data_IF_948899718789
#
_entry.id   IF_948899718789
#
_cell.length_a   1.000
_cell.length_b   1.000
_cell.length_c   1.000
_cell.angle_alpha   90.00
_cell.angle_beta   90.00
_cell.angle_gamma   90.00
#
_symmetry.space_group_name_H-M   'P 1'
#
loop_
_entity.id
_entity.type
_entity.pdbx_description
1 polymer ?
#
# COMPACT_ATOMS: atom_id res chain seq x y z
N UNK A 1 10.06 9.73 6.88
CA UNK A 1 10.89 9.71 5.48
C UNK A 1 10.33 11.54 5.37
N UNK A 2 10.93 12.83 5.45
CA UNK A 2 10.77 14.03 5.30
C UNK A 2 9.82 14.39 3.84
N UNK A 3 8.87 14.59 3.64
CA UNK A 3 7.55 14.71 2.65
C UNK A 3 7.93 16.18 2.89
N UNK A 4 7.94 16.86 1.32
CA UNK A 4 8.16 18.35 1.23
C UNK A 4 6.25 18.90 1.08
N UNK A 5 5.62 17.78 2.14
CA UNK A 5 3.89 18.46 2.23
C UNK A 5 4.03 18.79 3.51
N UNK A 6 3.89 19.87 3.87
CA UNK A 6 4.08 20.89 5.14
C UNK A 6 2.99 20.01 6.29
N UNK A 7 1.49 19.71 5.80
CA UNK A 7 0.45 19.16 6.19
C UNK A 7 0.51 17.57 6.52
N UNK A 8 1.55 17.09 6.25
CA UNK A 8 1.26 15.82 6.31
C UNK A 8 1.92 14.94 7.78
N UNK A 9 0.86 14.57 8.06
CA UNK A 9 0.46 14.26 9.55
C UNK A 9 2.06 13.07 9.67
N UNK A 10 2.47 13.01 11.24
CA UNK A 10 3.86 12.47 11.35
C UNK A 10 3.50 11.37 11.91
N UNK A 11 3.92 10.26 11.49
CA UNK A 11 4.09 9.03 11.95
C UNK A 11 3.88 8.52 13.19
N UNK A 12 3.18 7.53 13.57
CA UNK A 12 2.90 7.45 15.02
C UNK A 12 3.91 5.47 15.13
N UNK A 13 4.77 5.49 15.55
CA UNK A 13 5.73 4.42 15.68
C UNK A 13 5.70 3.82 17.40
N UNK A 14 5.62 2.68 17.50
CA UNK A 14 5.93 2.25 18.97
C UNK A 14 7.40 1.88 19.32
N UNK A 15 7.96 3.10 20.06
CA UNK A 15 9.34 3.26 20.39
C UNK A 15 9.91 1.46 21.24
N UNK A 16 9.35 1.14 21.70
CA UNK A 16 9.41 -0.02 22.61
C UNK A 16 9.91 -1.21 21.76
N UNK A 17 11.10 -1.70 22.15
CA UNK A 17 11.76 -2.96 21.06
C UNK A 17 11.17 -4.29 22.04
N UNK A 18 10.22 -4.63 22.25
CA UNK A 18 10.12 -6.20 22.40
C UNK A 18 9.65 -7.07 21.94
N UNK A 19 9.98 -7.78 21.77
CA UNK A 19 10.15 -8.77 21.10
C UNK A 19 8.44 -8.91 20.29
N UNK A 20 7.48 -9.37 20.84
CA UNK A 20 6.03 -8.77 20.74
C UNK A 20 5.48 -7.62 20.28
N UNK A 21 6.58 -6.85 19.99
CA UNK A 21 6.35 -5.48 19.47
C UNK A 21 7.01 -5.44 18.21
N UNK A 22 7.56 -5.73 17.99
CA UNK A 22 8.30 -6.42 16.68
C UNK A 22 7.21 -7.66 15.77
N UNK A 23 6.95 -8.10 16.35
CA UNK A 23 6.22 -9.11 15.83
C UNK A 23 4.99 -8.54 15.51
N UNK A 24 3.95 -7.98 16.01
CA UNK A 24 2.96 -7.34 14.99
C UNK A 24 3.37 -6.16 14.76
N UNK A 25 3.74 -5.17 14.77
CA UNK A 25 4.50 -4.17 13.57
C UNK A 25 4.67 -4.93 12.59
N UNK A 26 5.21 -6.30 12.30
CA UNK A 26 5.88 -7.27 10.78
C UNK A 26 4.48 -6.98 9.81
N UNK A 27 3.20 -7.21 10.48
CA UNK A 27 1.92 -7.29 10.02
C UNK A 27 1.01 -6.21 9.62
N UNK A 28 1.83 -4.75 10.07
CA UNK A 28 1.14 -3.50 10.42
C UNK A 28 0.47 -2.92 11.81
N UNK A 29 0.45 -3.85 12.74
CA UNK A 29 -0.43 -3.68 14.05
C UNK A 29 0.41 -2.55 15.06
N UNK A 30 -0.11 -1.76 15.38
CA UNK A 30 0.94 -0.80 16.62
C UNK A 30 1.46 0.48 15.78
N UNK A 31 1.54 0.89 14.42
CA UNK A 31 2.00 1.72 13.71
C UNK A 31 1.04 2.19 13.01
N UNK A 32 0.82 3.46 12.84
CA UNK A 32 -0.01 4.49 12.34
C UNK A 32 1.23 5.70 10.84
N UNK A 33 0.60 5.28 9.99
CA UNK A 33 1.79 5.96 8.83
C UNK A 33 0.88 6.94 8.23
N UNK A 34 1.06 7.72 7.06
CA UNK A 34 -0.07 8.39 5.97
C UNK A 34 -0.41 7.32 4.93
N UNK A 35 -1.17 7.68 4.17
CA UNK A 35 -1.08 7.06 2.70
C UNK A 35 0.34 7.47 2.14
N UNK A 36 0.78 9.02 2.31
CA UNK A 36 1.83 9.36 1.38
C UNK A 36 3.22 8.66 1.78
N UNK A 37 3.20 8.08 3.00
CA UNK A 37 4.64 7.41 3.69
C UNK A 37 4.31 5.53 3.04
N UNK A 38 3.25 5.40 2.82
CA UNK A 38 3.10 3.85 2.72
C UNK A 38 3.19 3.89 0.83
N UNK A 39 2.89 4.80 -0.34
CA UNK A 39 3.08 5.09 -1.21
C UNK A 39 4.67 5.10 -1.52
N UNK A 40 5.19 5.90 -0.70
CA UNK A 40 7.15 6.43 -0.70
C UNK A 40 7.60 5.35 -0.57
N UNK A 41 7.21 4.12 1.09
CA UNK A 41 7.60 2.85 0.77
C UNK A 41 7.25 1.63 0.19
N UNK A 42 6.38 1.67 -0.59
CA UNK A 42 6.22 0.62 -1.82
C UNK A 42 6.68 1.38 -3.02
N UNK A 43 6.98 2.30 -3.14
CA UNK A 43 7.63 2.85 -4.42
C UNK A 43 9.20 2.21 -4.13
N UNK A 44 9.69 2.59 -2.97
CA UNK A 44 11.21 2.15 -2.97
C UNK A 44 11.36 1.01 -3.09
N UNK A 45 10.04 -0.37 -2.72
CA UNK A 45 10.36 -1.45 -2.68
C UNK A 45 10.38 -2.04 -4.19
N UNK A 46 9.56 -1.39 -4.83
CA UNK A 46 9.32 -1.65 -6.15
C UNK A 46 10.77 -0.90 -7.37
N UNK A 47 11.25 0.40 -7.07
CA UNK A 47 12.46 0.69 -7.20
C UNK A 47 14.10 0.20 -6.95
N UNK A 48 13.75 -0.85 -6.95
CA UNK A 48 15.34 -2.27 -6.91
C UNK A 48 15.50 -1.89 -5.52
N UNK A 49 14.66 -0.91 -4.35
CA UNK A 49 15.47 -0.92 -3.03
C UNK A 49 15.91 0.47 -2.84
N UNK A 50 16.13 1.03 -4.10
CA UNK A 50 16.54 2.43 -3.68
C UNK A 50 15.55 3.50 -3.07
N UNK A 51 16.23 4.30 -2.17
CA UNK A 51 14.90 5.35 -1.54
C UNK A 51 14.23 6.20 -2.66
N UNK A 52 12.87 6.42 -2.60
CA UNK A 52 12.23 7.28 -3.52
C UNK A 52 11.58 8.49 -2.19
N UNK A 53 11.80 9.42 -2.95
CA UNK A 53 10.93 10.80 -2.11
C UNK A 53 10.36 11.43 -2.69
N UNK A 54 8.63 11.61 -2.23
CA UNK A 54 7.69 12.06 -3.50
C UNK A 54 7.95 13.64 -3.53
N UNK A 55 8.11 14.16 -4.36
CA UNK A 55 8.02 15.61 -4.52
C UNK A 55 6.89 16.38 -5.26
N UNK A 56 6.55 17.08 -5.14
CA UNK A 56 5.44 17.71 -6.28
C UNK A 56 5.87 19.07 -7.44
N UNK A 57 6.85 18.97 -6.95
CA UNK A 57 7.88 19.86 -7.78
C UNK A 57 8.38 19.27 -9.50
N UNK A 58 8.09 19.81 -10.13
CA UNK A 58 8.43 19.29 -11.52
C UNK A 58 10.08 19.36 -11.83
N UNK A 59 10.57 18.62 -12.32
CA UNK A 59 11.94 18.43 -12.72
C UNK A 59 12.47 18.59 -11.31
N UNK A 60 12.74 18.10 -9.80
CA UNK A 60 13.47 17.59 -9.21
C UNK A 60 13.49 16.51 -9.25
N UNK A 61 15.01 15.81 -9.34
CA UNK A 61 15.45 15.08 -9.34
C UNK A 61 16.25 14.73 -8.06
N UNK A 62 16.15 13.39 -7.45
CA UNK A 62 16.41 13.37 -6.05
C UNK A 62 18.10 12.81 -6.48
N UNK A 63 18.69 13.44 -5.54
CA UNK A 63 20.45 13.21 -5.41
C UNK A 63 20.79 12.43 -4.77
N UNK A 64 19.95 11.64 -4.04
CA UNK A 64 20.07 10.90 -2.83
C UNK A 64 19.56 9.34 -3.34
N UNK A 65 21.07 8.27 -4.27
CA UNK A 65 20.68 6.89 -4.47
C UNK A 65 20.83 6.41 -2.98
N UNK A 66 19.88 6.47 -2.35
CA UNK A 66 20.00 5.47 -0.51
C UNK A 66 18.94 4.61 -0.91
N UNK A 67 20.26 3.41 -0.49
CA UNK A 67 20.16 2.13 -1.07
C UNK A 67 19.40 1.42 0.33
N UNK A 68 17.67 1.32 0.47
CA UNK A 68 17.23 1.26 1.66
C UNK A 68 17.38 -0.48 1.98
N UNK A 69 16.62 -1.61 0.84
CA UNK A 69 16.43 -2.87 1.06
C UNK A 69 17.63 -3.70 -0.43
N UNK A 70 17.86 -4.22 -0.63
CA UNK A 70 18.61 -4.96 -1.55
C UNK A 70 18.30 -5.06 -2.77
N UNK A 71 18.88 -5.23 -3.89
CA UNK A 71 18.00 -5.66 -5.16
C UNK A 71 17.32 -6.77 -5.27
N UNK A 72 17.99 -7.69 -5.01
CA UNK A 72 17.64 -8.92 -4.64
C UNK A 72 16.30 -9.30 -3.94
N UNK A 73 15.76 -8.44 -2.53
CA UNK A 73 14.58 -8.11 -1.68
C UNK A 73 14.21 -7.79 -2.68
N UNK A 74 14.09 -6.85 -3.77
CA UNK A 74 12.95 -5.72 -4.08
C UNK A 74 12.83 -7.19 -5.45
N UNK A 75 13.14 -7.48 -5.94
CA UNK A 75 12.93 -8.49 -7.16
C UNK A 75 12.03 -9.34 -6.44
N UNK A 76 12.46 -9.97 -4.97
CA UNK A 76 11.60 -11.19 -4.49
C UNK A 76 10.12 -10.50 -3.98
N UNK A 77 10.46 -9.19 -3.23
CA UNK A 77 9.02 -8.35 -2.80
C UNK A 77 7.83 -8.26 -4.34
N UNK A 78 8.83 -7.79 -5.20
CA UNK A 78 7.81 -7.74 -6.60
C UNK A 78 6.91 -9.07 -7.25
N UNK A 79 7.79 -9.76 -7.05
CA UNK A 79 7.08 -11.33 -7.20
C UNK A 79 6.06 -11.30 -6.56
N UNK A 80 6.37 -11.55 -5.13
CA UNK A 80 5.10 -11.79 -4.03
C UNK A 80 3.97 -10.63 -3.84
N UNK A 81 4.44 -9.81 -3.97
CA UNK A 81 3.30 -8.40 -4.82
C UNK A 81 2.77 -8.60 -6.12
N UNK A 82 3.14 -9.19 -6.49
CA UNK A 82 2.25 -9.92 -8.44
C UNK A 82 1.37 -11.11 -7.89
N UNK A 83 1.57 -12.43 -7.02
CA UNK A 83 1.18 -13.57 -6.69
C UNK A 83 -0.51 -12.65 -5.57
N UNK A 84 -0.12 -11.74 -5.04
CA UNK A 84 -1.35 -10.90 -4.51
C UNK A 84 -2.56 -10.45 -5.39
N UNK A 85 -1.95 -10.19 -6.55
CA UNK A 85 -3.41 -10.15 -7.00
C UNK A 85 -3.74 -11.52 -8.39
N UNK A 86 -2.86 -12.18 -9.02
CA UNK A 86 -2.47 -12.90 -9.88
C UNK A 86 -3.20 -14.06 -9.73
N UNK A 87 -2.58 -14.75 -8.06
CA UNK A 87 -2.89 -15.68 -7.61
C UNK A 87 -4.49 -15.76 -7.72
N UNK A 88 -5.41 -17.03 -8.22
CA UNK A 88 -6.93 -17.21 -7.97
C UNK A 88 -7.07 -17.43 -6.45
N UNK A 89 -6.52 -17.48 -5.17
CA UNK A 89 -6.14 -17.14 -3.70
C UNK A 89 -5.75 -15.58 -3.66
N UNK A 90 -5.31 -14.88 -4.10
CA UNK A 90 -4.84 -13.97 -3.96
C UNK A 90 -5.70 -12.65 -3.28
N UNK A 91 -5.69 -11.86 -2.29
CA UNK A 91 -6.15 -11.32 -1.55
C UNK A 91 -7.37 -9.93 -2.53
N UNK A 92 -6.12 -10.00 -3.69
CA UNK A 92 -6.31 -8.21 -4.38
C UNK A 92 -6.48 -8.86 -5.63
N UNK A 93 -7.38 -10.30 -6.12
CA UNK A 93 -7.53 -10.69 -7.24
C UNK A 93 -8.44 -9.44 -8.31
N UNK A 94 -9.09 -9.35 -7.71
CA UNK A 94 -9.98 -7.79 -8.14
C UNK A 94 -9.72 -6.70 -8.79
N UNK A 95 -8.20 -6.68 -8.44
CA UNK A 95 -7.31 -5.52 -8.96
C UNK A 95 -6.73 -5.59 -10.43
N UNK A 96 -6.87 -7.29 -10.53
CA UNK A 96 -5.81 -7.36 -11.99
C UNK A 96 -6.94 -7.17 -13.27
N UNK A 97 -5.55 -6.43 -13.91
CA UNK A 97 -6.43 -6.26 -15.60
C UNK A 97 -5.16 -6.58 -16.15
N UNK A 98 -5.54 -7.39 -17.27
CA UNK A 98 -5.24 -8.25 -18.27
C UNK A 98 -4.05 -7.11 -19.31
N UNK A 99 -2.78 -7.46 -19.39
CA UNK A 99 -1.63 -6.89 -19.82
C UNK A 99 -1.16 -5.50 -18.84
N UNK A 100 -1.10 -5.30 -17.74
CA UNK A 100 -0.86 -4.35 -16.52
C UNK A 100 -0.01 -4.79 -15.85
N UNK A 101 0.19 -6.08 -15.38
CA UNK A 101 0.86 -7.29 -14.31
C UNK A 101 0.95 -6.29 -13.11
N UNK A 102 -0.50 -6.15 -12.60
CA UNK A 102 -0.46 -5.29 -11.62
C UNK A 102 0.05 -5.71 -10.27
N UNK A 103 0.69 -5.50 -9.38
CA UNK A 103 1.15 -6.21 -8.11
C UNK A 103 0.81 -4.97 -6.92
N UNK A 104 0.31 -6.00 -5.74
CA UNK A 104 0.41 -4.77 -4.09
C UNK A 104 -0.03 -6.12 -3.09
N UNK A 105 -0.68 -5.09 -1.93
CA UNK A 105 -0.92 -5.59 -0.93
C UNK A 105 -2.11 -5.23 -0.49
N UNK A 106 -2.92 -5.41 0.12
CA UNK A 106 -4.26 -5.34 0.65
C UNK A 106 -3.91 -4.77 2.35
N UNK A 107 -4.92 -3.73 2.98
CA UNK A 107 -4.64 -3.97 3.94
C UNK A 107 -5.92 -3.73 4.92
N UNK A 108 -6.45 -4.35 5.97
CA UNK A 108 -7.81 -3.84 6.20
C UNK A 108 -7.55 -4.08 7.90
N UNK A 109 -7.58 -2.72 8.34
CA UNK A 109 -7.59 -2.37 10.35
C UNK A 109 -8.72 -1.93 10.64
N UNK A 110 -8.83 -2.36 11.90
CA UNK A 110 -9.94 -1.71 12.45
C UNK A 110 -9.80 -0.32 13.27
N UNK A 111 -10.70 0.96 13.34
CA UNK A 111 -10.42 2.29 13.42
C UNK A 111 -10.18 1.88 15.48
N UNK A 112 -9.82 2.43 16.05
CA UNK A 112 -9.15 2.79 17.29
C UNK A 112 -10.96 3.36 17.89
N UNK A 113 -11.05 3.25 18.67
CA UNK A 113 -12.06 3.85 19.95
C UNK A 113 -11.89 4.50 20.58
N UNK A 114 -11.70 6.04 20.75
CA UNK A 114 -11.55 6.99 21.85
C UNK A 114 -11.52 5.99 23.17
N UNK A 115 -12.23 5.41 23.54
CA UNK A 115 -13.08 5.34 24.98
C UNK A 115 -12.09 3.51 25.40
N UNK A 116 -11.12 3.43 24.22
CA UNK A 116 -10.60 2.20 24.02
C UNK A 116 -10.88 0.75 23.42
N UNK A 117 -9.78 0.10 23.17
CA UNK A 117 -9.87 -0.81 21.94
C UNK A 117 -10.36 -0.87 20.43
N UNK A 118 -11.00 -1.01 19.99
CA UNK A 118 -11.36 -0.82 18.50
C UNK A 118 -12.96 -1.56 18.41
N UNK A 119 -13.46 0.16 17.18
CA UNK A 119 -14.43 -0.29 16.94
C UNK A 119 -15.06 -1.97 15.93
N UNK A 120 -15.87 -2.51 16.37
CA UNK A 120 -16.31 -3.84 16.08
C UNK A 120 -16.62 -3.82 14.73
N UNK A 121 -16.96 -2.66 13.95
CA UNK A 121 -17.42 -2.87 12.21
C UNK A 121 -16.78 -1.30 12.03
N UNK A 122 -16.00 -0.88 12.07
CA UNK A 122 -15.19 0.58 11.61
C UNK A 122 -13.80 0.36 11.24
N UNK A 123 -13.77 -0.25 9.82
CA UNK A 123 -12.67 0.08 9.48
C UNK A 123 -12.13 0.72 8.47
N UNK A 124 -10.64 0.72 8.53
CA UNK A 124 -10.16 1.43 7.50
C UNK A 124 -9.22 0.21 6.46
N UNK A 125 -9.42 0.47 5.23
CA UNK A 125 -9.18 -0.61 4.06
C UNK A 125 -8.20 0.09 2.74
N UNK A 126 -7.00 -0.55 2.91
CA UNK A 126 -6.03 -0.19 1.98
C UNK A 126 -5.65 -1.02 1.02
N UNK A 127 -5.49 -0.86 -0.50
CA UNK A 127 -4.37 -1.59 -1.53
C UNK A 127 -2.95 -0.14 -1.82
N UNK A 128 -2.11 -0.99 -1.50
CA UNK A 128 -1.33 -0.17 -1.99
C UNK A 128 -0.34 -1.07 -3.52
N UNK A 129 0.53 -0.79 -4.61
CA UNK A 129 0.60 -1.88 -5.22
C UNK A 129 1.21 -0.94 -6.76
N UNK A 130 1.89 -1.36 -7.46
CA UNK A 130 2.68 -0.70 -8.64
C UNK A 130 2.18 -1.22 -9.94
N UNK A 131 2.58 -0.99 -10.93
CA UNK A 131 2.15 -1.60 -12.36
C UNK A 131 3.23 -0.95 -13.44
N UNK A 132 3.53 -1.70 -14.18
CA UNK A 132 3.39 -2.85 -14.81
C UNK A 132 5.17 -3.43 -13.36
N UNK A 133 4.41 -4.78 -12.90
CA UNK A 133 5.29 -5.05 -12.04
C UNK A 133 6.54 -5.47 -12.94
N UNK A 134 7.15 -5.97 -14.39
CA UNK A 134 8.24 -5.95 -14.53
C UNK A 134 9.04 -5.01 -14.47
N UNK A 135 8.37 -3.99 -14.53
CA UNK A 135 9.40 -2.60 -14.75
C UNK A 135 8.06 -1.23 -14.45
N UNK A 136 7.93 -1.15 -12.63
CA UNK A 136 7.23 -0.26 -12.32
C UNK A 136 7.49 1.09 -12.56
N UNK A 137 6.40 1.45 -13.82
CA UNK A 137 6.44 2.89 -13.71
C UNK A 137 5.13 3.74 -13.05
N UNK A 138 4.22 3.12 -12.58
CA UNK A 138 3.21 3.93 -11.26
C UNK A 138 3.14 3.13 -10.39
N UNK A 139 2.97 3.72 -8.80
CA UNK A 139 2.78 3.40 -7.99
C UNK A 139 1.47 3.75 -7.22
N UNK A 140 0.18 2.83 -6.91
CA UNK A 140 -0.88 3.80 -6.37
C UNK A 140 -1.10 2.66 -4.86
N UNK A 141 -1.91 3.98 -4.34
CA UNK A 141 -2.04 3.69 -3.29
C UNK A 141 -3.72 4.41 -3.19
N UNK A 142 -4.85 3.25 -2.52
CA UNK A 142 -6.24 3.91 -2.45
C UNK A 142 -6.37 3.02 -0.73
N UNK A 143 -6.94 4.31 0.00
CA UNK A 143 -7.76 4.07 1.14
C UNK A 143 -9.01 4.20 1.26
N UNK A 144 -9.58 3.56 1.57
CA UNK A 144 -11.20 3.72 2.01
C UNK A 144 -11.28 3.83 3.64
N UNK A 145 -12.09 5.02 3.96
CA UNK A 145 -12.26 4.95 5.90
C UNK A 145 -14.11 4.63 5.37
N UNK A 146 -13.74 3.91 6.45
CA UNK A 146 -15.16 3.00 6.79
C UNK A 146 -16.33 2.49 5.72
N UNK A 147 -15.42 2.02 4.87
CA UNK A 147 -16.74 0.92 3.74
C UNK A 147 -17.62 0.27 4.06
N UNK A 148 -18.41 0.76 3.53
CA UNK A 148 -19.96 -0.38 3.64
C UNK A 148 -20.24 -1.07 2.72
N UNK A 149 -20.70 -2.60 3.52
CA UNK A 149 -20.88 -3.73 2.65
C UNK A 149 -21.98 -3.23 1.37
N UNK A 150 -21.58 -3.87 -0.06
CA UNK A 150 -22.25 -3.26 -0.98
C UNK A 150 -22.68 -4.51 -1.52
N UNK A 151 -24.22 -4.49 -2.53
CA UNK A 151 -24.72 -5.97 -3.11
C UNK A 151 -23.28 -6.63 -4.01
N UNK A 152 -22.79 -5.86 -4.37
CA UNK A 152 -21.10 -6.35 -5.29
C UNK A 152 -20.41 -6.81 -4.85
N UNK A 153 -20.19 -6.30 -3.40
CA UNK A 153 -19.17 -7.29 -2.62
C UNK A 153 -19.83 -8.42 -1.34
N UNK A 154 -20.87 -8.40 -1.61
CA UNK A 154 -22.01 -9.92 -1.04
C UNK A 154 -21.53 -8.96 0.51
N UNK A 155 -21.56 -7.79 0.93
CA UNK A 155 -22.02 -6.89 2.22
C UNK A 155 -20.48 -7.27 2.61
N UNK A 156 -18.80 -7.47 2.11
CA UNK A 156 -18.02 -7.67 2.49
C UNK A 156 -17.46 -6.32 2.57
N UNK A 157 -16.21 -6.21 3.43
CA UNK A 157 -16.22 -4.59 3.26
C UNK A 157 -14.52 -4.77 3.92
N UNK A 158 -13.32 -5.80 3.35
CA UNK A 158 -12.00 -5.64 3.18
C UNK A 158 -11.46 -4.67 2.21
N UNK A 159 -10.37 -4.99 2.05
CA UNK A 159 -9.83 -4.10 0.96
C UNK A 159 -9.87 -4.86 -0.45
N UNK A 160 -9.96 -6.34 -0.84
CA UNK A 160 -10.09 -7.47 -1.43
C UNK A 160 -11.27 -6.98 -2.36
N UNK A 161 -12.45 -7.02 -1.34
CA UNK A 161 -13.59 -6.35 -2.21
C UNK A 161 -14.04 -5.09 -2.52
N UNK A 162 -13.87 -4.03 -1.59
CA UNK A 162 -14.12 -2.76 -1.97
C UNK A 162 -12.65 -1.87 -2.53
N UNK A 163 -11.35 -2.05 -2.11
CA UNK A 163 -10.29 -1.07 -2.49
C UNK A 163 -9.58 -1.47 -4.09
N UNK A 164 -9.54 -3.62 -4.09
CA UNK A 164 -9.03 -3.68 -5.76
C UNK A 164 -9.66 -3.46 -6.73
N UNK A 165 -11.21 -3.40 -6.54
CA UNK A 165 -12.17 -3.10 -7.69
C UNK A 165 -12.26 -1.57 -8.14
N UNK A 166 -11.39 -0.74 -7.45
CA UNK A 166 -11.20 0.74 -7.40
C UNK A 166 -10.05 0.85 -8.04
N UNK A 167 -8.61 -0.03 -7.67
CA UNK A 167 -7.32 -0.27 -8.49
C UNK A 167 -7.59 -0.51 -9.88
N UNK A 168 -9.07 -1.58 -10.16
CA UNK A 168 -8.84 -2.02 -11.55
C UNK A 168 -9.41 -0.84 -12.24
N UNK A 169 -10.75 -0.66 -11.89
CA UNK A 169 -10.63 0.70 -12.72
C UNK A 169 -9.78 1.84 -13.12
N UNK A 170 -9.50 2.50 -12.15
CA UNK A 170 -8.29 3.29 -12.13
C UNK A 170 -6.62 3.00 -12.60
N UNK A 171 -6.69 1.47 -13.00
CA UNK A 171 -5.82 1.52 -13.67
C UNK A 171 -5.84 1.25 -15.12
N UNK A 172 -6.90 0.43 -15.65
CA UNK A 172 -8.08 0.57 -16.99
C UNK A 172 -8.06 2.17 -17.69
N UNK A 173 -7.74 3.25 -16.52
CA UNK A 173 -8.32 4.33 -17.03
C UNK A 173 -6.89 4.97 -17.61
N UNK A 174 -6.10 5.06 -17.00
CA UNK A 174 -4.71 5.53 -16.49
C UNK A 174 -3.44 4.96 -17.68
N UNK A 175 -3.28 3.53 -17.59
CA UNK A 175 -2.54 2.82 -17.88
C UNK A 175 -2.09 2.95 -19.56
N UNK A 176 -3.45 3.59 -20.30
CA UNK A 176 -3.42 3.91 -22.03
C UNK A 176 -2.98 4.86 -22.22
N UNK A 177 -2.36 5.69 -21.32
CA UNK A 177 -1.44 7.39 -21.69
C UNK A 177 -0.14 6.90 -21.79
#
# INVERSE_FOLDING_TARGET
LPLEIPELGRPQIIKDKKILTTMTISYGHGISITPMHLTSATATIVNNGIKVNPTLLLNKTSTENLQIISRKTSLKMKSIMRLVVSNKYGTAKKADVAGYLIGGKTGTAEKINPKGGYFKKENIVAFTGAFPMNDPQFVITIMIDNPKGQKFSNGYRTAGWVAAPVVKRLVTRIAPI
#
